data_IF_393555868374
#
_entry.id   IF_393555868374
#
_cell.length_a   1.000
_cell.length_b   1.000
_cell.length_c   1.000
_cell.angle_alpha   90.00
_cell.angle_beta   90.00
_cell.angle_gamma   90.00
#
_symmetry.space_group_name_H-M   'P 1'
#
loop_
_entity.id
_entity.type
_entity.pdbx_description
1 polymer ?
#
# COMPACT_ATOMS: atom_id res chain seq x y z
N UNK A 1 -37.23 -17.23 3.39
CA UNK A 1 -37.03 -16.08 2.98
C UNK A 1 -35.57 -15.60 2.83
N UNK A 2 -35.41 -15.25 2.07
CA UNK A 2 -33.86 -14.36 1.94
C UNK A 2 -34.24 -13.28 2.53
N UNK A 3 -33.48 -12.39 3.23
CA UNK A 3 -33.58 -11.51 4.09
C UNK A 3 -32.78 -9.65 3.33
N UNK A 4 -31.89 -10.53 2.65
CA UNK A 4 -31.13 -9.09 1.80
C UNK A 4 -31.33 -9.72 0.63
N UNK A 5 -30.54 -8.32 -0.24
CA UNK A 5 -30.09 -8.63 -1.78
C UNK A 5 -29.26 -8.75 -1.90
N UNK A 6 -27.75 -8.27 -1.35
CA UNK A 6 -26.94 -8.39 -0.83
C UNK A 6 -25.88 -9.15 0.73
N UNK A 7 -25.40 -10.11 0.64
CA UNK A 7 -24.17 -10.34 1.54
C UNK A 7 -22.98 -9.96 0.75
N UNK A 8 -22.44 -8.84 1.80
CA UNK A 8 -21.10 -8.75 1.03
C UNK A 8 -20.24 -8.63 2.37
N UNK A 9 -19.11 -9.78 1.69
CA UNK A 9 -17.76 -10.35 2.51
C UNK A 9 -16.88 -9.38 2.47
N UNK A 10 -16.34 -8.98 3.30
CA UNK A 10 -15.67 -8.30 3.67
C UNK A 10 -15.77 -6.33 4.17
N UNK A 11 -15.47 -5.69 4.83
CA UNK A 11 -15.93 -4.58 5.84
C UNK A 11 -15.06 -3.87 5.46
N UNK A 12 -14.19 -4.10 4.37
CA UNK A 12 -13.24 -2.95 3.94
C UNK A 12 -13.83 -1.99 2.46
N UNK A 13 -12.95 -0.90 2.73
CA UNK A 13 -13.29 -0.17 1.84
C UNK A 13 -14.30 -0.08 0.35
N UNK A 14 -13.86 -1.52 -0.35
CA UNK A 14 -14.72 -1.75 -1.40
C UNK A 14 -15.39 -2.25 -1.03
N UNK A 15 -15.76 -3.47 0.08
CA UNK A 15 -16.97 -3.62 0.52
C UNK A 15 -18.09 -2.86 1.15
N UNK A 16 -17.49 -1.84 1.87
CA UNK A 16 -18.01 -0.32 2.39
C UNK A 16 -18.85 0.65 1.52
N UNK A 17 -17.84 0.92 0.54
CA UNK A 17 -18.55 1.41 -0.69
C UNK A 17 -19.41 0.77 -1.36
N UNK A 18 -19.42 -0.57 -1.82
CA UNK A 18 -20.58 -1.47 -2.85
C UNK A 18 -21.85 -1.11 -1.98
N UNK A 19 -21.61 -1.57 -0.22
CA UNK A 19 -22.85 -1.56 0.47
C UNK A 19 -23.76 -0.50 0.67
N UNK A 20 -22.90 1.07 0.19
CA UNK A 20 -23.21 2.35 0.78
C UNK A 20 -23.95 2.81 -0.60
N UNK A 21 -23.61 1.84 -1.46
CA UNK A 21 -24.16 2.48 -3.42
C UNK A 21 -25.46 1.52 -3.38
N UNK A 22 -25.51 0.32 -3.13
CA UNK A 22 -26.63 -0.31 -3.16
C UNK A 22 -27.75 0.04 -2.23
N UNK A 23 -27.42 0.12 -1.05
CA UNK A 23 -28.44 1.08 0.13
C UNK A 23 -28.92 2.07 -0.97
N UNK A 24 -27.95 3.20 -1.30
CA UNK A 24 -28.86 4.80 -1.98
C UNK A 24 -29.38 3.89 -2.94
N UNK A 25 -29.19 2.52 -3.52
CA UNK A 25 -30.39 2.10 -5.17
C UNK A 25 -31.29 1.16 -4.30
N UNK A 26 -31.87 1.68 -3.18
CA UNK A 26 -33.05 0.97 -2.45
C UNK A 26 -32.81 -0.80 -2.03
N UNK A 27 -31.51 -1.17 -1.79
CA UNK A 27 -31.18 -2.96 -2.15
C UNK A 27 -30.90 -3.24 -0.21
N UNK A 28 -31.51 -3.79 0.20
CA UNK A 28 -30.62 -4.69 1.57
C UNK A 28 -29.35 -5.11 1.28
N UNK A 29 -28.83 -4.92 2.47
CA UNK A 29 -27.10 -5.22 2.22
C UNK A 29 -26.88 -5.89 3.75
N UNK A 30 -26.41 -6.86 3.61
CA UNK A 30 -25.78 -7.14 5.38
C UNK A 30 -24.08 -7.08 4.53
N UNK A 31 -23.09 -6.40 5.83
CA UNK A 31 -21.75 -6.83 5.53
C UNK A 31 -21.08 -7.87 6.58
N UNK A 32 -20.49 -8.42 6.20
CA UNK A 32 -19.73 -9.39 7.40
C UNK A 32 -18.45 -9.67 7.11
N UNK A 33 -17.44 -9.23 8.40
CA UNK A 33 -16.09 -9.45 8.61
C UNK A 33 -15.29 -10.73 8.97
N UNK A 34 -14.23 -11.43 8.33
CA UNK A 34 -13.94 -12.29 9.64
C UNK A 34 -13.03 -11.66 10.82
N UNK A 35 -12.30 -10.57 11.05
CA UNK A 35 -12.22 -9.51 11.89
C UNK A 35 -13.23 -8.96 12.72
N UNK A 36 -12.63 -8.71 14.19
CA UNK A 36 -13.06 -7.72 15.04
C UNK A 36 -13.27 -6.34 14.80
N UNK A 37 -13.29 -6.16 13.12
CA UNK A 37 -12.99 -4.63 13.19
C UNK A 37 -13.77 -4.71 11.70
N UNK A 38 -13.79 -3.23 11.16
CA UNK A 38 -14.55 -2.57 9.90
C UNK A 38 -13.01 -2.26 9.55
N UNK A 39 -13.25 -1.90 8.07
CA UNK A 39 -12.08 -0.95 7.56
C UNK A 39 -11.15 -2.10 6.76
N UNK A 40 -11.13 -3.48 6.84
CA UNK A 40 -10.51 -4.24 6.29
C UNK A 40 -8.48 -3.51 6.60
N UNK A 41 -7.82 -3.66 5.51
CA UNK A 41 -6.17 -3.31 5.62
C UNK A 41 -6.05 -1.81 5.71
N UNK A 42 -7.31 -0.91 5.70
CA UNK A 42 -6.75 0.56 6.05
C UNK A 42 -7.58 1.03 7.65
N UNK A 43 -7.81 -0.13 8.50
CA UNK A 43 -8.00 -0.08 9.97
C UNK A 43 -6.73 0.39 10.41
N UNK A 44 -7.41 1.60 10.81
CA UNK A 44 -6.49 2.68 11.99
C UNK A 44 -7.03 2.61 13.35
N UNK A 45 -5.73 1.88 14.56
CA UNK A 45 -6.14 1.73 16.00
C UNK A 45 -5.31 3.49 16.31
N UNK A 46 -6.34 3.90 17.36
CA UNK A 46 -5.80 5.02 18.12
C UNK A 46 -5.13 4.50 19.75
N UNK A 47 -3.45 5.01 19.38
CA UNK A 47 -2.79 4.80 20.66
C UNK A 47 -2.26 6.45 21.06
N UNK A 48 -2.47 7.03 22.02
CA UNK A 48 -2.40 7.99 22.78
C UNK A 48 -2.38 8.92 21.56
N UNK A 49 -3.57 8.90 21.19
CA UNK A 49 -4.24 10.08 20.06
C UNK A 49 -3.52 10.06 19.39
N UNK A 50 -2.82 9.32 18.64
CA UNK A 50 -2.00 8.75 17.35
C UNK A 50 -2.40 7.83 16.45
N UNK A 51 -3.31 7.74 14.95
CA UNK A 51 -4.24 6.94 14.48
C UNK A 51 -3.20 6.22 13.96
N UNK A 52 -2.70 4.64 14.58
CA UNK A 52 -1.73 4.07 13.97
C UNK A 52 -2.20 3.04 12.75
N UNK A 53 -1.91 3.10 11.43
CA UNK A 53 -2.16 2.51 10.59
C UNK A 53 -1.70 0.73 10.65
N UNK A 54 -2.45 0.25 11.01
CA UNK A 54 -2.35 -1.22 11.87
C UNK A 54 -1.86 -2.26 10.93
N UNK A 55 -1.92 -1.83 9.26
CA UNK A 55 -1.97 -2.81 8.41
C UNK A 55 -0.86 -1.95 7.13
N UNK A 56 0.20 -1.62 7.42
CA UNK A 56 0.74 -0.56 6.75
C UNK A 56 0.30 0.62 6.41
N UNK A 57 1.22 1.93 5.72
CA UNK A 57 1.00 2.96 5.69
C UNK A 57 -0.11 3.66 4.08
N UNK A 58 -1.81 3.90 4.44
CA UNK A 58 -2.33 3.68 3.46
C UNK A 58 -2.21 5.63 3.47
N UNK A 59 -2.35 5.70 2.13
CA UNK A 59 -2.90 7.14 1.81
C UNK A 59 -3.35 7.12 0.49
N UNK A 60 -4.99 8.19 0.30
CA UNK A 60 -5.67 8.36 -0.50
C UNK A 60 -4.89 9.04 -1.74
N UNK A 61 -5.36 8.73 -2.80
CA UNK A 61 -4.80 9.45 -3.77
C UNK A 61 -5.93 9.22 -4.74
N UNK A 62 -6.23 10.04 -5.90
CA UNK A 62 -6.60 9.63 -7.04
C UNK A 62 -6.74 11.26 -8.43
N UNK A 63 -6.60 10.75 -9.36
CA UNK A 63 -6.97 11.79 -10.95
C UNK A 63 -8.51 12.22 -11.12
N UNK A 64 -9.17 11.27 -10.29
CA UNK A 64 -10.95 11.11 -10.63
C UNK A 64 -11.60 12.01 -9.98
N UNK A 65 -12.14 13.15 -10.27
CA UNK A 65 -12.57 14.47 -9.49
C UNK A 65 -13.98 13.52 -8.88
N UNK A 66 -14.57 12.86 -9.33
CA UNK A 66 -15.87 11.86 -8.79
C UNK A 66 -15.15 11.04 -7.54
N UNK A 67 -14.63 10.19 -7.64
CA UNK A 67 -13.65 10.34 -6.45
C UNK A 67 -13.59 10.37 -5.48
N UNK A 68 -12.63 11.53 -5.92
CA UNK A 68 -12.54 12.60 -4.95
C UNK A 68 -13.79 13.23 -4.37
N UNK A 69 -14.61 13.62 -4.79
CA UNK A 69 -16.00 14.38 -4.34
C UNK A 69 -16.47 13.62 -3.73
N UNK A 70 -16.98 11.94 -4.12
CA UNK A 70 -17.56 10.92 -3.39
C UNK A 70 -16.85 11.05 -2.05
N UNK A 71 -15.51 10.43 -1.61
CA UNK A 71 -14.90 10.36 -0.67
C UNK A 71 -15.02 11.51 0.36
N UNK A 72 -15.41 12.28 -0.22
CA UNK A 72 -15.30 13.87 0.44
C UNK A 72 -16.88 14.09 1.56
N UNK A 73 -17.54 13.27 0.40
CA UNK A 73 -18.89 13.38 1.80
C UNK A 73 -19.24 12.57 2.90
N UNK A 74 -18.28 11.60 2.97
CA UNK A 74 -18.08 10.80 3.99
C UNK A 74 -17.03 11.25 5.42
N UNK A 75 -15.94 11.36 4.63
CA UNK A 75 -14.80 11.99 5.38
C UNK A 75 -14.00 13.44 4.97
N UNK A 76 -13.21 14.14 5.87
CA UNK A 76 -12.72 15.18 5.64
C UNK A 76 -10.92 15.09 5.03
N UNK A 77 -10.82 15.31 4.30
CA UNK A 77 -9.31 14.78 3.81
C UNK A 77 -8.12 16.25 4.32
N UNK A 78 -7.06 15.53 4.88
CA UNK A 78 -6.20 17.22 5.12
C UNK A 78 -5.66 17.15 3.87
N UNK A 79 -4.55 17.87 4.23
CA UNK A 79 -3.14 17.93 3.03
C UNK A 79 -2.15 17.24 3.01
N UNK A 80 -2.09 16.34 3.88
CA UNK A 80 -0.92 15.44 3.34
C UNK A 80 0.03 14.90 1.99
N UNK A 81 1.01 15.23 1.74
CA UNK A 81 1.50 15.30 0.74
C UNK A 81 2.50 13.81 0.90
N UNK A 82 2.53 12.71 0.07
CA UNK A 82 3.57 11.57 0.39
C UNK A 82 4.79 11.93 -0.04
N UNK A 83 5.71 12.01 0.48
CA UNK A 83 7.53 12.62 0.06
C UNK A 83 8.16 11.74 1.37
N UNK A 84 8.44 10.58 0.67
CA UNK A 84 8.83 8.99 1.22
C UNK A 84 10.15 9.65 1.53
N UNK A 85 11.02 9.63 2.15
CA UNK A 85 12.90 9.54 2.15
C UNK A 85 13.32 7.88 2.37
N UNK A 86 14.83 7.62 1.15
CA UNK A 86 15.34 6.52 1.39
C UNK A 86 16.36 6.87 2.58
N UNK A 87 16.80 6.13 3.22
CA UNK A 87 17.91 5.70 3.92
C UNK A 87 18.61 4.76 3.24
N UNK A 88 19.90 4.82 2.60
CA UNK A 88 20.87 3.75 2.67
C UNK A 88 22.24 4.53 3.31
N UNK A 89 22.51 3.51 4.46
CA UNK A 89 23.66 3.67 5.22
C UNK A 89 24.09 4.48 5.65
N UNK A 90 22.77 5.41 6.36
CA UNK A 90 22.94 6.65 6.90
C UNK A 90 23.01 7.77 5.65
N UNK A 91 22.72 7.77 4.50
CA UNK A 91 22.62 8.53 3.71
C UNK A 91 21.25 8.86 3.10
N UNK A 92 20.64 10.07 3.36
CA UNK A 92 19.27 10.28 2.90
C UNK A 92 18.75 10.83 1.69
N UNK A 93 17.92 10.37 1.17
CA UNK A 93 17.48 10.88 -0.48
C UNK A 93 16.05 10.83 -0.58
N UNK A 94 15.85 11.86 -1.28
CA UNK A 94 14.24 11.85 -1.58
C UNK A 94 13.35 10.47 -2.89
N UNK A 95 12.27 10.88 -2.80
CA UNK A 95 11.85 9.25 -3.14
C UNK A 95 10.34 10.90 -4.10
N UNK A 96 9.88 10.04 -4.93
CA UNK A 96 10.70 9.76 -5.92
C UNK A 96 11.48 10.43 -6.61
N UNK A 97 12.69 9.62 -7.43
CA UNK A 97 13.35 9.69 -7.91
C UNK A 97 13.81 11.00 -8.70
N UNK A 98 14.03 11.82 -8.09
CA UNK A 98 13.82 13.39 -8.77
C UNK A 98 15.26 14.27 -8.76
N UNK A 99 14.74 15.96 -8.78
CA UNK A 99 16.13 16.66 -9.07
C UNK A 99 17.10 16.80 -7.93
N UNK A 100 16.52 16.49 -6.59
CA UNK A 100 17.29 16.47 -5.12
C UNK A 100 17.72 14.99 -4.74
N UNK A 101 17.09 14.17 -5.74
CA UNK A 101 17.83 12.29 -5.54
C UNK A 101 19.17 12.58 -6.54
N UNK A 102 19.04 13.20 -7.75
CA UNK A 102 20.31 13.52 -8.73
C UNK A 102 20.91 14.13 -7.91
N UNK A 103 20.83 15.66 -7.61
CA UNK A 103 21.97 15.89 -6.66
C UNK A 103 22.00 15.38 -5.67
N UNK A 104 22.14 15.35 -4.95
CA UNK A 104 22.23 14.82 -3.84
C UNK A 104 23.27 13.09 -4.36
N UNK A 105 23.00 12.66 -5.52
CA UNK A 105 23.89 11.41 -5.45
C UNK A 105 25.09 11.67 -6.38
N UNK A 106 24.92 12.85 -7.21
CA UNK A 106 25.72 13.20 -8.64
C UNK A 106 26.31 14.82 -8.33
N UNK A 107 25.86 15.70 -7.38
CA UNK A 107 26.31 17.38 -7.22
C UNK A 107 25.61 17.54 -8.41
N UNK A 108 24.67 16.96 -9.85
CA UNK A 108 24.01 17.88 -10.68
C UNK A 108 22.55 18.55 -10.33
N UNK A 109 22.73 19.90 -11.20
CA UNK A 109 21.71 20.55 -10.56
C UNK A 109 21.15 21.06 -11.47
N UNK A 110 21.27 20.91 -13.32
CA UNK A 110 20.22 20.99 -14.13
C UNK A 110 19.70 19.60 -14.71
N UNK A 111 18.22 19.37 -15.21
CA UNK A 111 17.94 18.31 -15.96
C UNK A 111 18.74 17.31 -17.05
N UNK A 112 19.26 18.05 -17.28
CA UNK A 112 20.08 17.67 -18.58
C UNK A 112 21.67 17.10 -18.18
N UNK A 113 21.80 17.72 -17.05
CA UNK A 113 23.01 17.09 -16.06
C UNK A 113 22.55 15.73 -15.99
N UNK A 114 21.56 15.02 -14.94
CA UNK A 114 20.79 14.40 -14.84
C UNK A 114 20.95 13.61 -15.82
N UNK A 115 20.24 14.02 -16.78
CA UNK A 115 19.81 12.89 -18.00
C UNK A 115 21.19 12.10 -18.80
N UNK A 116 22.50 13.26 -18.54
CA UNK A 116 23.18 12.90 -19.08
C UNK A 116 24.23 11.52 -18.35
N UNK A 117 24.04 11.86 -17.13
CA UNK A 117 24.43 11.06 -16.11
C UNK A 117 23.48 9.30 -16.06
N UNK A 118 22.56 9.58 -16.02
CA UNK A 118 21.84 8.66 -16.27
C UNK A 118 22.46 7.38 -17.44
N UNK A 119 22.68 8.29 -18.65
CA UNK A 119 22.75 8.62 -20.08
C UNK A 119 24.21 7.14 -19.82
N UNK A 120 25.29 7.91 -18.93
CA UNK A 120 26.31 7.80 -19.08
C UNK A 120 26.43 5.78 -18.72
N UNK A 121 25.87 6.20 -17.38
CA UNK A 121 25.96 4.68 -16.41
C UNK A 121 24.53 3.58 -17.14
N UNK A 122 23.76 3.60 -17.94
CA UNK A 122 23.15 2.72 -18.68
C UNK A 122 23.69 2.24 -20.06
N UNK A 123 24.47 3.12 -20.81
CA UNK A 123 25.53 3.11 -21.78
C UNK A 123 25.75 1.43 -22.06
N UNK A 124 26.70 1.23 -20.85
CA UNK A 124 27.12 0.01 -20.75
C UNK A 124 26.60 -1.29 -20.63
N UNK A 125 25.40 -0.81 -19.72
CA UNK A 125 24.25 -2.50 -19.62
C UNK A 125 22.84 -1.87 -19.94
N UNK A 126 22.48 -1.25 -21.70
CA UNK A 126 21.63 -0.99 -22.33
C UNK A 126 20.99 -2.14 -22.84
N UNK A 127 19.79 -2.87 -22.70
CA UNK A 127 18.97 -3.24 -23.13
C UNK A 127 17.31 -2.87 -23.92
N UNK A 128 17.50 -3.03 -25.34
CA UNK A 128 15.95 -2.74 -25.83
C UNK A 128 15.03 -3.67 -25.12
N UNK A 129 15.65 -4.47 -24.78
CA UNK A 129 14.03 -5.28 -24.54
C UNK A 129 14.34 -6.10 -23.26
N UNK A 130 14.38 -5.48 -21.75
CA UNK A 130 14.76 -5.94 -20.63
C UNK A 130 14.07 -7.18 -20.13
N UNK A 131 14.53 -7.92 -19.60
CA UNK A 131 13.61 -9.58 -19.30
C UNK A 131 13.62 -9.51 -17.90
N UNK A 132 13.99 -8.45 -17.34
CA UNK A 132 14.30 -8.71 -15.66
C UNK A 132 13.93 -7.47 -14.94
N UNK A 133 13.94 -7.32 -14.09
CA UNK A 133 13.50 -6.13 -12.73
C UNK A 133 15.06 -5.18 -12.86
N UNK A 134 16.58 -6.13 -12.59
CA UNK A 134 17.81 -5.43 -12.67
C UNK A 134 17.85 -4.50 -14.02
N UNK A 135 17.70 -5.40 -15.37
CA UNK A 135 17.95 -4.91 -16.79
C UNK A 135 17.06 -3.40 -16.83
N UNK A 136 15.88 -3.56 -16.41
CA UNK A 136 14.84 -2.74 -16.90
C UNK A 136 14.88 -1.36 -15.66
N UNK A 137 15.26 -1.52 -14.18
CA UNK A 137 15.93 -0.40 -13.31
C UNK A 137 17.12 0.47 -13.89
N UNK A 138 18.14 -0.73 -14.46
CA UNK A 138 19.49 0.28 -14.87
C UNK A 138 18.80 0.87 -16.08
N UNK A 139 17.90 0.50 -16.68
CA UNK A 139 17.72 1.63 -18.20
C UNK A 139 17.07 2.92 -18.03
N UNK A 140 16.41 2.77 -16.82
CA UNK A 140 15.27 3.76 -16.32
C UNK A 140 16.47 5.17 -15.36
N UNK A 141 17.44 4.37 -14.32
CA UNK A 141 17.65 5.16 -13.48
C UNK A 141 19.19 5.19 -13.40
N UNK A 142 19.77 4.34 -13.92
CA UNK A 142 21.15 4.11 -14.15
C UNK A 142 21.68 2.61 -13.29
N UNK A 143 22.72 2.67 -12.69
CA UNK A 143 23.13 1.66 -11.85
C UNK A 143 23.37 2.27 -10.45
N UNK A 144 24.21 3.79 -10.46
CA UNK A 144 23.87 3.66 -8.81
C UNK A 144 22.93 4.39 -8.15
N UNK A 145 21.54 4.27 -8.99
CA UNK A 145 20.22 4.52 -8.00
C UNK A 145 19.79 2.98 -7.76
N UNK A 146 19.84 2.42 -8.73
CA UNK A 146 19.73 0.76 -9.00
C UNK A 146 20.14 -0.04 -7.59
N UNK A 147 21.88 0.23 -7.96
CA UNK A 147 22.32 -0.65 -6.88
C UNK A 147 22.36 0.16 -5.01
N UNK A 148 22.60 1.72 -4.91
CA UNK A 148 21.71 1.86 -3.67
C UNK A 148 20.05 1.86 -3.40
N UNK A 149 19.52 1.78 -3.96
CA UNK A 149 18.35 2.50 -3.78
C UNK A 149 17.00 1.68 -4.29
N UNK A 150 17.33 0.43 -4.92
CA UNK A 150 16.55 -0.38 -5.78
C UNK A 150 16.98 -1.77 -5.49
N UNK A 151 17.32 -2.11 -5.68
CA UNK A 151 18.12 -3.08 -5.77
C UNK A 151 17.55 -4.01 -4.19
N UNK A 152 18.04 -3.93 -3.43
CA UNK A 152 17.97 -4.76 -2.07
C UNK A 152 16.78 -4.75 -1.28
N UNK A 153 15.91 -3.10 -1.36
CA UNK A 153 14.87 -2.74 -0.97
C UNK A 153 13.54 -3.79 -1.80
N UNK A 154 13.83 -3.87 -3.01
CA UNK A 154 12.86 -4.84 -3.95
C UNK A 154 13.17 -5.99 -3.44
N UNK A 155 14.89 -6.80 -3.57
CA UNK A 155 14.90 -7.95 -2.83
C UNK A 155 14.37 -8.39 -1.48
N UNK A 156 14.49 -7.77 -0.74
CA UNK A 156 13.64 -7.51 0.69
C UNK A 156 11.55 -7.87 0.41
N UNK A 157 11.57 -6.84 -0.44
CA UNK A 157 9.86 -7.10 -0.55
C UNK A 157 9.55 -7.86 -1.27
N UNK A 158 10.23 -8.99 -2.27
CA UNK A 158 9.65 -10.03 -3.16
C UNK A 158 10.54 -10.98 -2.96
N UNK A 159 11.64 -11.28 -1.96
CA UNK A 159 12.21 -12.02 -1.35
C UNK A 159 13.13 -13.33 -2.34
N UNK A 160 13.07 -12.21 -3.51
CA UNK A 160 14.20 -13.24 -4.65
C UNK A 160 15.09 -11.93 -5.47
N UNK A 161 15.95 -12.37 -5.97
CA UNK A 161 17.08 -11.29 -6.60
C UNK A 161 16.18 -10.72 -7.92
N UNK A 162 16.65 -9.55 -8.01
CA UNK A 162 15.98 -8.37 -9.26
C UNK A 162 16.44 -9.19 -10.19
N UNK A 163 17.11 -9.59 -10.60
CA UNK A 163 17.24 -10.84 -11.86
C UNK A 163 16.34 -11.67 -12.08
N UNK A 164 15.63 -12.24 -11.34
CA UNK A 164 14.39 -13.62 -11.15
C UNK A 164 13.20 -12.84 -11.52
N UNK A 165 13.30 -11.49 -11.12
CA UNK A 165 11.82 -10.82 -10.97
C UNK A 165 11.57 -10.29 -12.42
N UNK A 166 10.38 -10.48 -12.37
CA UNK A 166 9.44 -9.35 -13.98
C UNK A 166 10.14 -7.84 -13.92
N UNK A 167 10.34 -8.01 -15.46
CA UNK A 167 10.72 -6.02 -15.83
C UNK A 167 9.34 -5.44 -15.28
N UNK A 168 8.32 -6.16 -15.65
CA UNK A 168 7.26 -4.75 -15.24
C UNK A 168 6.90 -4.50 -13.90
N UNK A 169 7.40 -5.11 -12.37
CA UNK A 169 7.60 -4.57 -11.45
C UNK A 169 7.40 -3.13 -11.24
N UNK A 170 8.98 -3.07 -11.88
CA UNK A 170 9.22 -1.60 -12.10
C UNK A 170 8.98 -0.61 -13.05
N UNK A 171 8.48 -1.05 -14.07
CA UNK A 171 8.57 -0.32 -15.16
C UNK A 171 7.35 1.09 -14.53
N UNK A 172 6.73 1.43 -14.22
CA UNK A 172 6.12 2.42 -13.69
C UNK A 172 6.89 3.25 -12.27
N UNK A 173 8.17 3.19 -12.81
CA UNK A 173 8.89 3.52 -11.46
C UNK A 173 8.75 5.39 -11.41
N UNK A 174 8.40 6.22 -11.03
CA UNK A 174 8.40 7.33 -10.95
C UNK A 174 9.79 8.03 -11.11
N UNK A 175 10.30 9.10 -11.89
CA UNK A 175 11.58 9.06 -12.41
C UNK A 175 10.84 10.56 -12.79
N UNK A 176 11.44 11.94 -12.21
CA UNK A 176 11.06 13.46 -12.49
C UNK A 176 12.63 14.26 -12.44
N UNK A 177 12.52 14.65 -13.77
CA UNK A 177 13.52 15.96 -13.64
C UNK A 177 13.13 17.31 -13.39
N UNK A 178 12.37 17.16 -11.89
CA UNK A 178 11.87 18.37 -11.45
C UNK A 178 12.27 18.11 -10.00
N UNK A 179 12.39 19.36 -9.15
CA UNK A 179 12.52 19.18 -7.65
C UNK A 179 11.18 19.13 -6.67
N UNK A 180 10.39 18.18 -7.34
CA UNK A 180 8.89 18.03 -6.42
C UNK A 180 9.20 16.47 -5.72
N UNK A 181 9.22 16.48 -4.51
CA UNK A 181 9.02 15.30 -3.62
C UNK A 181 7.66 14.97 -3.31
N UNK A 182 6.84 15.28 -4.33
CA UNK A 182 5.34 14.52 -3.92
C UNK A 182 5.53 13.10 -4.98
N UNK A 183 5.72 12.13 -4.47
CA UNK A 183 5.69 10.82 -4.71
C UNK A 183 4.60 10.55 -5.50
N UNK A 184 3.24 10.95 -5.27
CA UNK A 184 2.15 10.54 -6.62
C UNK A 184 1.94 11.79 -7.62
N UNK A 185 1.85 11.13 -8.83
CA UNK A 185 1.20 12.09 -9.89
C UNK A 185 -0.23 12.40 -9.69
N UNK A 186 -0.92 12.38 -8.58
CA UNK A 186 -2.21 12.55 -8.66
C UNK A 186 -2.70 13.59 -8.25
N UNK A 187 -3.85 14.54 -8.44
CA UNK A 187 -4.09 15.82 -8.20
C UNK A 187 -4.98 15.74 -7.23
N UNK A 188 -5.08 15.14 -6.40
CA UNK A 188 -5.53 14.85 -5.33
C UNK A 188 -5.63 13.75 -4.15
N UNK A 189 -4.46 14.00 -3.16
CA UNK A 189 -4.12 13.07 -1.96
C UNK A 189 -4.64 13.74 -0.74
N UNK A 190 -4.29 12.63 0.33
CA UNK A 190 -4.48 13.11 1.89
C UNK A 190 -5.27 11.76 2.47
N UNK A 191 -4.99 12.32 3.59
CA UNK A 191 -5.11 10.94 4.91
C UNK A 191 -6.73 11.72 5.26
N UNK A 192 -7.74 10.81 5.63
CA UNK A 192 -9.16 11.06 6.13
C UNK A 192 -8.61 12.16 8.09
N UNK A 193 -9.34 12.92 8.28
CA UNK A 193 -9.00 13.78 9.66
C UNK A 193 -9.50 12.38 10.92
N UNK A 194 -8.97 12.12 11.55
CA UNK A 194 -9.34 11.42 12.46
C UNK A 194 -9.40 9.83 11.98
N UNK A 195 -8.36 9.55 11.16
CA UNK A 195 -8.45 8.21 11.25
C UNK A 195 -9.39 7.57 9.57
N UNK A 196 -9.07 6.89 9.25
CA UNK A 196 -9.69 5.77 7.66
C UNK A 196 -11.15 5.13 8.54
N UNK A 197 -11.12 4.86 9.84
CA UNK A 197 -12.34 3.63 10.78
C UNK A 197 -13.61 4.72 10.23
N UNK A 198 -13.28 6.16 10.51
CA UNK A 198 -14.61 6.81 10.99
C UNK A 198 -15.41 7.21 9.57
N UNK A 199 -14.33 7.23 8.19
CA UNK A 199 -14.64 7.17 6.70
C UNK A 199 -15.93 6.06 6.53
N UNK A 200 -14.99 4.39 7.29
CA UNK A 200 -15.48 3.46 6.92
C UNK A 200 -17.56 3.31 7.67
N UNK A 201 -17.39 4.05 8.96
CA UNK A 201 -18.33 4.15 9.60
C UNK A 201 -19.15 4.89 9.14
N UNK A 202 -18.94 6.15 8.61
CA UNK A 202 -19.96 6.46 8.01
C UNK A 202 -20.15 5.92 6.32
N UNK A 203 -19.79 5.17 6.03
CA UNK A 203 -20.33 4.18 4.78
C UNK A 203 -21.29 3.31 5.02
N UNK A 204 -21.26 2.99 6.12
CA UNK A 204 -21.98 1.70 6.40
C UNK A 204 -22.99 2.02 7.49
N UNK A 205 -22.96 3.51 7.69
CA UNK A 205 -24.17 4.20 8.89
C UNK A 205 -25.64 3.49 8.20
N UNK A 206 -26.11 2.45 9.49
CA UNK A 206 -27.28 2.36 8.75
C UNK A 206 -27.41 0.85 7.85
N UNK A 207 -26.38 0.48 7.91
CA UNK A 207 -26.61 -0.61 7.27
C UNK A 207 -26.06 -1.81 8.00
N UNK A 208 -26.91 -3.33 8.12
CA UNK A 208 -26.78 -4.33 8.99
C UNK A 208 -25.19 -4.85 8.62
N UNK A 209 -24.16 -4.96 9.66
CA UNK A 209 -22.89 -5.04 10.05
C UNK A 209 -22.26 -6.43 10.82
N UNK A 210 -22.16 -6.92 10.80
CA UNK A 210 -21.69 -8.12 11.47
C UNK A 210 -19.89 -8.64 11.28
N UNK A 211 -19.37 -8.49 12.32
CA UNK A 211 -17.49 -8.66 12.46
C UNK A 211 -17.65 -9.89 13.43
N UNK A 212 -16.47 -10.65 12.84
CA UNK A 212 -16.20 -11.84 14.06
C UNK A 212 -16.85 -13.24 12.95
N UNK A 213 -17.13 -12.80 11.97
CA UNK A 213 -17.74 -13.79 10.88
C UNK A 213 -17.10 -13.91 9.87
N UNK A 214 -16.82 -15.33 9.98
CA UNK A 214 -16.08 -15.93 8.78
C UNK A 214 -16.50 -16.38 7.48
N UNK A 215 -17.34 -15.91 6.63
CA UNK A 215 -18.12 -16.25 5.59
C UNK A 215 -17.54 -17.61 5.37
N UNK A 216 -16.31 -18.04 5.11
CA UNK A 216 -15.92 -19.50 4.24
C UNK A 216 -16.16 -20.50 5.49
N UNK A 217 -16.43 -20.60 6.73
CA UNK A 217 -16.57 -21.43 8.12
C UNK A 217 -17.99 -21.78 7.79
N UNK A 218 -19.12 -20.12 7.48
CA UNK A 218 -20.33 -20.69 7.46
C UNK A 218 -20.81 -20.33 6.07
N UNK A 219 -20.44 -20.80 5.06
CA UNK A 219 -20.57 -20.42 3.79
C UNK A 219 -22.06 -20.63 3.52
N UNK A 220 -22.69 -21.66 3.54
CA UNK A 220 -24.06 -21.95 3.22
C UNK A 220 -25.31 -21.17 4.20
N UNK A 221 -25.08 -21.16 5.04
CA UNK A 221 -25.83 -20.51 6.30
C UNK A 221 -26.36 -18.94 5.69
N UNK A 222 -24.53 -18.94 5.56
CA UNK A 222 -24.67 -17.06 5.31
C UNK A 222 -25.19 -16.47 3.98
N UNK A 223 -24.93 -17.50 3.06
CA UNK A 223 -25.14 -17.07 1.82
C UNK A 223 -26.86 -17.56 1.39
N UNK A 224 -27.91 -18.21 2.17
CA UNK A 224 -28.93 -18.67 2.53
C UNK A 224 -29.46 -17.31 2.99
N UNK A 225 -28.61 -16.13 3.27
CA UNK A 225 -29.23 -15.03 3.87
C UNK A 225 -29.63 -13.67 3.24
N UNK A 226 -29.38 -14.20 1.64
CA UNK A 226 -29.16 -12.96 0.76
C UNK A 226 -29.16 -13.61 -0.51
N UNK A 227 -29.72 -12.85 -1.67
CA UNK A 227 -29.94 -13.04 -3.33
C UNK A 227 -28.55 -13.24 -3.66
N UNK A 228 -28.00 -12.50 -3.78
CA UNK A 228 -26.29 -12.37 -4.17
C UNK A 228 -24.97 -12.32 -3.08
N UNK A 229 -24.13 -13.23 -3.26
CA UNK A 229 -22.80 -12.93 -2.72
C UNK A 229 -21.42 -12.17 -3.23
N UNK A 230 -21.48 -10.96 -2.69
CA UNK A 230 -19.73 -10.30 -3.04
C UNK A 230 -18.74 -10.33 -2.11
N UNK A 231 -18.09 -11.31 -2.84
CA UNK A 231 -16.61 -11.79 -2.10
C UNK A 231 -15.69 -10.64 -2.49
N UNK A 232 -15.02 -10.30 -1.17
CA UNK A 232 -14.02 -9.78 -1.43
C UNK A 232 -13.03 -10.22 -0.85
N UNK A 233 -12.67 -11.05 -0.33
CA UNK A 233 -11.30 -11.94 -0.05
C UNK A 233 -10.51 -12.69 -1.22
N UNK A 234 -9.92 -13.36 -0.87
CA UNK A 234 -8.80 -14.03 -1.90
C UNK A 234 -9.82 -15.57 -2.72
N UNK A 235 -9.67 -15.29 -4.08
CA UNK A 235 -10.47 -16.30 -5.16
C UNK A 235 -10.12 -17.61 -4.99
N UNK A 236 -8.74 -17.59 -4.65
CA UNK A 236 -8.59 -19.19 -4.09
C UNK A 236 -9.21 -19.74 -3.13
N UNK A 237 -9.40 -19.27 -2.28
CA UNK A 237 -9.91 -19.43 -1.02
C UNK A 237 -11.10 -19.51 -1.37
N UNK A 238 -12.20 -18.76 -2.05
CA UNK A 238 -13.85 -18.74 -2.35
C UNK A 238 -13.90 -20.13 -2.95
N UNK A 239 -12.55 -20.74 -4.17
CA UNK A 239 -12.45 -21.82 -4.84
C UNK A 239 -11.94 -23.22 -4.03
N UNK A 240 -11.98 -22.84 -2.88
CA UNK A 240 -11.58 -24.16 -1.98
C UNK A 240 -10.14 -24.47 -2.32
N UNK A 241 -9.39 -23.55 -2.92
CA UNK A 241 -8.04 -24.27 -3.64
C UNK A 241 -8.12 -25.33 -4.94
N UNK A 242 -9.57 -25.27 -5.22
CA UNK A 242 -9.41 -26.47 -6.11
C UNK A 242 -8.96 -26.56 -7.58
N UNK A 243 -8.48 -25.45 -7.65
CA UNK A 243 -7.96 -25.12 -8.84
C UNK A 243 -6.70 -24.80 -8.68
N UNK A 244 -6.01 -24.60 -7.61
CA UNK A 244 -4.11 -24.25 -7.20
C UNK A 244 -4.63 -22.93 -6.28
N UNK A 245 -3.06 -23.09 -5.52
CA UNK A 245 -2.93 -21.62 -4.43
C UNK A 245 -2.60 -20.63 -5.44
N UNK A 246 -2.73 -19.76 -5.28
CA UNK A 246 -2.15 -18.33 -5.53
C UNK A 246 -1.08 -18.35 -4.67
N UNK A 247 0.27 -17.45 -4.85
CA UNK A 247 1.49 -17.20 -4.13
C UNK A 247 0.95 -15.55 -3.61
N UNK A 248 1.14 -15.33 -2.60
CA UNK A 248 1.24 -14.39 -1.91
C UNK A 248 2.48 -13.40 -1.06
N UNK A 249 2.57 -12.25 -1.28
CA UNK A 249 3.58 -12.25 -0.14
C UNK A 249 2.88 -11.40 1.25
N UNK A 250 3.75 -11.00 2.28
CA UNK A 250 2.94 -11.01 3.47
C UNK A 250 3.62 -9.79 4.42
N UNK A 251 3.39 -9.11 5.07
CA UNK A 251 4.08 -8.45 6.15
C UNK A 251 3.92 -8.25 7.34
N UNK A 252 4.91 -8.54 8.40
CA UNK A 252 5.25 -8.49 9.91
C UNK A 252 5.54 -6.96 10.25
N UNK A 253 4.34 -6.43 11.05
CA UNK A 253 4.62 -5.02 11.46
C UNK A 253 5.39 -5.19 13.11
N UNK A 254 6.30 -4.44 13.18
CA UNK A 254 6.73 -4.37 15.16
C UNK A 254 6.41 -2.82 15.46
N UNK A 255 5.28 -2.44 16.30
CA UNK A 255 4.94 -1.33 16.37
C UNK A 255 5.76 -0.87 17.97
N UNK A 256 5.90 0.28 18.23
CA UNK A 256 6.71 0.76 19.36
C UNK A 256 5.92 2.00 19.85
N UNK A 257 5.74 2.34 20.76
CA UNK A 257 5.24 3.75 21.20
C UNK A 257 6.69 4.31 22.22
N UNK A 258 7.07 5.36 21.75
CA UNK A 258 8.47 5.79 21.76
C UNK A 258 7.82 7.24 22.93
N UNK A 259 8.97 7.70 23.74
CA UNK A 259 8.77 8.75 25.02
C UNK A 259 9.44 9.81 23.79
N UNK A 260 9.57 10.09 23.31
CA UNK A 260 9.84 11.31 22.10
C UNK A 260 8.77 11.69 21.40
N UNK A 261 8.69 13.49 20.76
CA UNK A 261 7.87 13.80 19.75
C UNK A 261 7.99 13.39 18.70
N UNK A 262 9.40 13.29 18.17
CA UNK A 262 9.50 13.25 16.76
C UNK A 262 10.67 12.31 17.10
N UNK A 263 10.85 10.96 15.93
CA UNK A 263 11.45 9.69 15.96
C UNK A 263 12.59 10.08 14.75
N UNK A 264 11.65 10.85 13.26
CA UNK A 264 12.39 10.44 12.50
C UNK A 264 12.24 11.47 11.08
N UNK A 265 11.32 12.47 11.88
CA UNK A 265 10.59 14.05 10.85
C UNK A 265 10.10 13.64 9.21
N UNK A 266 10.09 12.57 9.22
CA UNK A 266 8.83 11.78 8.07
C UNK A 266 8.06 10.71 8.39
N UNK A 267 7.04 11.07 7.84
CA UNK A 267 5.89 9.48 8.07
C UNK A 267 6.45 8.18 7.19
N UNK A 268 7.18 8.26 6.20
CA UNK A 268 7.97 7.26 5.72
C UNK A 268 9.30 7.50 5.61
N UNK A 269 9.86 6.59 6.10
CA UNK A 269 11.49 6.59 5.79
C UNK A 269 11.80 4.74 5.73
N UNK A 270 12.36 4.46 4.24
CA UNK A 270 12.75 3.62 3.45
C UNK A 270 13.69 3.27 3.92
N UNK A 271 14.48 1.71 3.96
CA UNK A 271 15.55 1.43 3.88
C UNK A 271 16.01 0.02 3.01
N UNK A 272 16.87 0.74 2.23
CA UNK A 272 17.30 0.34 0.72
C UNK A 272 18.59 -0.29 1.11
N UNK A 273 19.36 -0.41 2.11
CA UNK A 273 20.37 -1.72 2.14
C UNK A 273 19.82 -3.13 2.73
N UNK A 274 20.84 -4.18 2.43
CA UNK A 274 20.60 -5.28 2.50
C UNK A 274 20.70 -5.87 3.89
N UNK A 275 21.83 -4.95 4.99
CA UNK A 275 21.87 -5.44 6.71
C UNK A 275 20.68 -5.00 6.98
N UNK A 276 20.05 -3.95 6.83
CA UNK A 276 18.61 -3.63 7.54
C UNK A 276 17.51 -4.74 7.26
N UNK A 277 16.65 -5.52 8.08
CA UNK A 277 15.91 -6.59 7.37
C UNK A 277 14.14 -5.94 7.37
N UNK A 278 14.24 -4.53 7.95
CA UNK A 278 12.80 -4.48 7.38
C UNK A 278 13.03 -2.93 5.78
N UNK A 279 11.82 -3.14 5.37
CA UNK A 279 12.16 -2.56 4.15
C UNK A 279 11.63 -0.72 4.80
N UNK A 280 10.92 -0.08 5.75
CA UNK A 280 10.49 0.85 5.84
C UNK A 280 10.10 1.07 7.53
N UNK A 281 10.54 2.13 8.17
CA UNK A 281 9.65 2.54 9.27
C UNK A 281 8.68 3.80 8.64
N UNK A 282 7.49 3.35 9.59
CA UNK A 282 6.51 4.65 9.41
C UNK A 282 6.46 5.03 11.09
N UNK A 283 6.06 6.53 10.91
CA UNK A 283 6.42 7.25 12.14
C UNK A 283 4.55 7.77 12.44
N UNK A 284 3.49 7.54 13.00
CA UNK A 284 1.98 7.34 11.98
C UNK A 284 1.83 9.00 12.37
N UNK A 285 2.43 9.29 13.45
CA UNK A 285 1.83 11.14 13.61
C UNK A 285 1.52 12.13 12.69
N UNK A 286 2.86 11.46 11.98
CA UNK A 286 3.20 12.63 10.88
C UNK A 286 1.81 12.70 9.80
N UNK A 287 0.93 11.39 9.83
CA UNK A 287 -0.16 11.45 8.25
C UNK A 287 -0.94 12.60 8.94
N UNK A 288 -1.33 13.09 10.18
CA UNK A 288 -2.44 13.81 10.60
C UNK A 288 -1.38 15.30 11.32
N UNK A 289 -0.21 15.25 10.60
CA UNK A 289 0.34 16.58 11.29
C UNK A 289 0.48 16.93 12.75
N UNK A 290 0.42 15.34 13.72
CA UNK A 290 0.35 15.70 15.16
C UNK A 290 1.09 16.05 16.18
N UNK A 291 0.81 16.69 17.33
CA UNK A 291 2.10 17.29 18.03
C UNK A 291 2.08 17.05 19.19
N UNK A 292 1.49 15.39 19.56
CA UNK A 292 1.74 14.92 20.87
C UNK A 292 3.33 14.47 21.28
N UNK A 293 3.02 14.75 22.68
CA UNK A 293 4.40 14.15 23.22
C UNK A 293 5.53 13.28 22.93
N UNK A 294 4.69 11.93 22.79
CA UNK A 294 4.93 10.56 22.23
C UNK A 294 4.89 10.30 20.95
N UNK A 295 5.83 9.57 20.13
CA UNK A 295 5.15 8.91 19.12
C UNK A 295 4.99 7.44 18.73
N UNK A 296 4.74 6.92 17.97
CA UNK A 296 4.10 5.44 17.43
C UNK A 296 5.36 5.07 16.04
N UNK A 297 5.92 4.11 16.24
CA UNK A 297 6.63 3.74 14.40
C UNK A 297 6.07 2.70 14.89
N UNK A 298 6.39 1.97 13.17
CA UNK A 298 6.16 0.43 12.99
C UNK A 298 7.05 0.21 11.60
N UNK A 299 7.73 -0.75 12.38
CA UNK A 299 9.01 -1.50 11.49
C UNK A 299 8.43 -2.66 10.68
N UNK A 300 8.52 -2.38 9.32
CA UNK A 300 7.72 -3.25 8.62
C UNK A 300 8.89 -4.00 7.77
N UNK A 301 8.34 -5.25 7.75
CA UNK A 301 8.93 -6.55 7.46
C UNK A 301 8.44 -7.61 6.55
N UNK A 302 8.59 -7.62 5.52
CA UNK A 302 8.38 -8.40 3.85
C UNK A 302 8.81 -9.53 4.84
N UNK A 303 7.88 -10.63 4.58
CA UNK A 303 8.29 -12.07 5.05
C UNK A 303 6.98 -12.87 3.99
N UNK A 304 7.63 -13.82 3.63
CA UNK A 304 6.87 -15.22 3.08
C UNK A 304 5.23 -15.64 3.32
N UNK A 305 4.52 -15.39 2.81
CA UNK A 305 2.76 -16.06 3.46
C UNK A 305 2.95 -17.13 3.54
N UNK A 306 2.65 -17.60 4.59
CA UNK A 306 1.65 -19.15 5.14
C UNK A 306 0.42 -18.83 5.66
N UNK A 307 0.07 -19.96 5.44
CA UNK A 307 -1.80 -20.25 5.87
C UNK A 307 -1.98 -19.64 7.26
N UNK A 308 -2.64 -18.50 7.47
CA UNK A 308 -3.06 -18.00 8.77
C UNK A 308 -2.17 -16.67 8.51
N UNK A 309 -1.34 -16.28 7.58
CA UNK A 309 -0.95 -15.00 7.81
C UNK A 309 -2.14 -13.84 6.91
N UNK A 310 -1.97 -13.13 7.06
CA UNK A 310 -2.68 -12.30 6.06
C UNK A 310 -2.28 -11.79 4.22
N UNK A 311 -3.22 -12.10 3.13
CA UNK A 311 -2.07 -12.01 2.00
C UNK A 311 -2.37 -10.56 1.47
N UNK A 312 -0.56 -9.70 1.66
CA UNK A 312 -1.03 -8.07 1.48
C UNK A 312 -0.93 -8.29 -0.57
N UNK A 313 0.07 -9.27 -1.00
CA UNK A 313 0.34 -8.89 -1.96
C UNK A 313 0.62 -10.12 -3.27
N UNK A 314 0.00 -10.01 -3.88
CA UNK A 314 -0.74 -10.90 -5.08
C UNK A 314 0.75 -11.39 -5.72
N UNK A 315 1.52 -12.55 -5.99
CA UNK A 315 2.42 -12.36 -6.94
C UNK A 315 1.88 -12.81 -8.53
N UNK A 316 2.24 -11.41 -8.99
CA UNK A 316 1.74 -11.76 -10.83
C UNK A 316 3.04 -12.28 -11.17
N UNK A 317 3.34 -13.47 -11.42
CA UNK A 317 3.89 -14.01 -12.28
C UNK A 317 3.49 -14.70 -13.63
N UNK A 318 3.90 -15.25 -14.53
CA UNK A 318 3.25 -16.18 -14.99
C UNK A 318 2.28 -17.21 -14.82
N UNK A 319 2.93 -18.04 -13.91
CA UNK A 319 2.36 -19.19 -13.14
C UNK A 319 0.99 -18.50 -12.38
N UNK A 320 0.96 -17.35 -11.70
CA UNK A 320 0.08 -17.19 -10.57
C UNK A 320 -1.01 -16.50 -11.83
N UNK A 321 -0.50 -15.87 -12.64
CA UNK A 321 -1.66 -15.27 -13.58
C UNK A 321 -2.32 -16.49 -14.55
N UNK A 322 -1.76 -17.70 -14.79
CA UNK A 322 -2.26 -18.52 -15.70
C UNK A 322 -3.38 -19.30 -14.63
N UNK A 323 -3.15 -19.40 -13.70
CA UNK A 323 -4.09 -19.78 -12.43
C UNK A 323 -5.41 -19.17 -12.13
N UNK A 324 -5.05 -17.73 -12.41
CA UNK A 324 -5.89 -17.08 -11.76
C UNK A 324 -7.11 -16.67 -13.51
#
# INVERSE_FOLDING_TARGET
MKQYDYLIVGAGLFGAVFAQQATKAGKSCLVVDKRDHIAGNIYTENVEGINVHRYGAHIFHTNNKEVWDYVNQFAVFNRYTNSPVANYKGELYNLPFNMNTFNKMWGVVTPAEAEAKIEEQRAAHFTAEPKNLEEQAINLVGTDIYEKLVKHYTEKQWGRECKDLPAFIIKRLPVRFTYDNNYFNDRYQGIPIGGYNKLIEKLLEGIDTRLDTDFLKDREALSALADTVVYTGPIDQYYDYRFGKLEYRSLRFENELLDCENYQGNAVVNYTEREVPYTRIIEHKHFEFGTQEKTVISREYPVTWKKGDEPYYPVNDEKNTALY
#
